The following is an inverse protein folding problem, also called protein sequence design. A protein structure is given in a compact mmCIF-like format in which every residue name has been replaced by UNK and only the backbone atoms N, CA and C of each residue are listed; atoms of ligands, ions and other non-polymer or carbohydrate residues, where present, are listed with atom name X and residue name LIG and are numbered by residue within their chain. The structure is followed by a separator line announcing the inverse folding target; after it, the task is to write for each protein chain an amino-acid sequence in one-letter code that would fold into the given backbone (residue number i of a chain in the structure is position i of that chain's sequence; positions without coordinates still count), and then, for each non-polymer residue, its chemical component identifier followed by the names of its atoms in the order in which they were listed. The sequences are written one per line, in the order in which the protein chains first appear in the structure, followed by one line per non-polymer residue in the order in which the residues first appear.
data_IF_068127100388
#
_entry.id   IF_068127100388
#
_cell.length_a   1.000
_cell.length_b   1.000
_cell.length_c   1.000
_cell.angle_alpha   90.00
_cell.angle_beta   90.00
_cell.angle_gamma   90.00
#
_symmetry.space_group_name_H-M   'P 1'
#
loop_
_entity.id
_entity.type
_entity.pdbx_description
1 polymer ?
#
# COMPACT_ATOMS: atom_id res chain seq x y z
N UNK A 1 8.66 9.28 25.66
CA UNK A 1 7.24 8.32 25.73
C UNK A 1 7.37 8.87 24.10
N UNK A 2 7.07 7.83 23.30
CA UNK A 2 7.18 7.79 21.55
C UNK A 2 5.70 8.10 21.15
N UNK A 3 5.66 8.72 19.99
CA UNK A 3 3.96 9.07 19.91
C UNK A 3 4.19 8.05 18.21
N UNK A 4 3.52 7.39 17.68
CA UNK A 4 3.48 7.27 16.14
C UNK A 4 2.46 8.21 15.68
N UNK A 5 2.71 8.53 14.75
CA UNK A 5 2.24 9.33 13.59
C UNK A 5 1.70 9.20 11.82
N UNK A 6 0.54 8.84 11.92
CA UNK A 6 0.34 8.49 10.64
C UNK A 6 -0.77 9.32 9.78
N UNK A 7 -0.35 10.82 8.68
CA UNK A 7 -0.82 11.13 7.64
C UNK A 7 -1.55 10.98 6.85
N UNK A 8 -3.11 10.88 7.02
CA UNK A 8 -3.85 10.57 6.13
C UNK A 8 -4.07 11.59 5.14
N UNK A 9 -4.53 11.52 3.77
CA UNK A 9 -5.04 11.95 3.02
C UNK A 9 -6.71 13.15 3.58
N UNK A 10 -6.69 14.04 3.32
CA UNK A 10 -8.01 14.60 3.82
C UNK A 10 -9.01 14.09 2.95
N UNK A 11 -9.38 13.46 1.51
CA UNK A 11 -9.53 13.55 0.72
C UNK A 11 -10.34 12.34 0.76
N UNK A 12 -9.75 11.24 1.87
CA UNK A 12 -10.38 9.56 2.02
C UNK A 12 -10.64 9.60 3.30
N UNK A 13 -12.21 9.97 3.96
CA UNK A 13 -12.28 9.94 5.13
C UNK A 13 -12.48 8.57 5.60
N UNK A 14 -13.07 7.62 4.84
CA UNK A 14 -12.87 5.97 4.89
C UNK A 14 -11.78 5.19 5.62
N UNK A 15 -10.33 6.19 5.24
CA UNK A 15 -9.07 5.66 5.43
C UNK A 15 -8.70 6.41 7.07
N UNK A 16 -8.68 7.20 7.17
CA UNK A 16 -8.66 7.74 8.07
C UNK A 16 -9.64 6.97 9.30
N UNK A 17 -10.62 6.70 9.08
CA UNK A 17 -11.36 6.05 10.36
C UNK A 17 -10.72 4.41 10.63
N UNK A 18 -10.60 3.57 9.39
CA UNK A 18 -10.21 2.37 9.02
C UNK A 18 -8.39 2.41 9.75
N UNK A 19 -7.73 3.82 9.84
CA UNK A 19 -6.73 4.09 10.44
C UNK A 19 -6.83 3.75 12.27
N UNK A 20 -7.54 4.65 12.44
CA UNK A 20 -8.14 4.99 13.97
C UNK A 20 -8.49 3.80 14.45
N UNK A 21 -9.39 2.58 14.19
CA UNK A 21 -9.75 1.88 14.43
C UNK A 21 -9.15 0.75 14.35
N UNK A 22 -8.14 0.19 13.43
CA UNK A 22 -6.86 -0.22 13.29
C UNK A 22 -6.18 -0.17 14.90
N UNK A 23 -5.61 1.13 15.11
CA UNK A 23 -4.86 1.96 15.86
C UNK A 23 -5.43 1.42 17.48
N UNK A 24 -7.07 1.60 18.09
CA UNK A 24 -7.76 0.88 18.93
C UNK A 24 -7.67 -0.19 18.76
N UNK A 25 -7.46 -1.10 18.08
CA UNK A 25 -7.62 -2.62 18.34
C UNK A 25 -6.23 -3.17 18.69
N UNK A 26 -4.78 -2.11 18.03
CA UNK A 26 -3.70 -2.81 18.22
C UNK A 26 -3.48 -2.23 20.04
N UNK A 27 -4.34 -1.33 19.54
CA UNK A 27 -3.56 -0.46 21.25
C UNK A 27 -5.04 -0.37 22.28
N UNK A 28 -5.82 -1.20 23.07
CA UNK A 28 -7.01 -1.00 23.36
C UNK A 28 -7.14 -0.54 24.21
N UNK A 29 -6.03 -0.07 25.38
CA UNK A 29 -5.94 0.50 26.83
C UNK A 29 -5.25 2.22 25.92
N UNK A 30 -5.04 2.26 25.09
CA UNK A 30 -3.91 3.55 24.39
C UNK A 30 -5.00 4.55 24.26
N UNK A 31 -5.19 6.26 24.36
CA UNK A 31 -5.86 6.92 23.76
C UNK A 31 -4.95 7.03 22.22
N UNK A 32 -5.90 6.97 21.24
CA UNK A 32 -6.01 7.09 19.88
C UNK A 32 -7.02 8.49 19.48
N UNK A 33 -5.94 9.51 18.43
CA UNK A 33 -6.25 11.21 18.93
C UNK A 33 -6.66 11.49 17.11
N UNK A 34 -7.17 12.11 16.32
CA UNK A 34 -6.95 13.25 15.34
C UNK A 34 -6.89 14.26 15.38
N UNK A 35 -5.88 14.92 14.27
CA UNK A 35 -5.99 16.40 14.59
C UNK A 35 -5.59 16.37 13.15
N UNK A 36 -6.92 17.51 12.67
CA UNK A 36 -6.87 17.98 11.10
C UNK A 36 -5.98 18.79 10.82
N UNK A 37 -5.29 18.82 9.94
CA UNK A 37 -4.80 19.53 9.30
C UNK A 37 -4.48 20.23 7.74
N UNK A 38 -4.17 20.96 7.20
CA UNK A 38 -4.43 21.25 5.60
C UNK A 38 -4.17 19.93 4.91
N UNK A 39 -5.02 19.55 3.96
CA UNK A 39 -5.39 19.11 3.19
C UNK A 39 -5.09 17.30 3.76
N UNK A 40 -4.79 17.05 5.12
CA UNK A 40 -4.56 15.97 5.60
C UNK A 40 -4.94 16.06 7.19
N UNK A 41 -5.22 14.58 7.74
CA UNK A 41 -5.83 14.30 8.97
C UNK A 41 -4.62 13.51 9.84
N UNK A 42 -4.10 14.16 10.92
CA UNK A 42 -3.01 13.45 11.38
C UNK A 42 -3.72 12.31 12.14
N UNK A 43 -3.20 11.07 12.33
CA UNK A 43 -3.79 9.97 13.39
C UNK A 43 -2.30 9.77 14.06
N UNK A 44 -2.32 9.49 15.77
CA UNK A 44 -1.77 9.21 16.29
C UNK A 44 -1.89 8.64 17.18
N UNK A 45 -1.16 7.86 18.38
CA UNK A 45 -1.20 7.30 19.49
C UNK A 45 0.38 7.13 20.25
N UNK A 46 -0.09 7.35 21.53
CA UNK A 46 1.59 7.58 22.32
C UNK A 46 1.35 6.20 23.22
N UNK A 47 2.55 5.76 23.30
CA UNK A 47 3.15 4.56 23.91
C UNK A 47 4.51 3.94 24.07
N UNK A 48 4.52 3.44 25.23
CA UNK A 48 6.21 3.30 25.42
C UNK A 48 6.83 2.10 24.55
N UNK A 49 6.01 1.13 24.26
CA UNK A 49 6.43 -0.01 23.56
C UNK A 49 6.79 0.14 22.01
N UNK A 50 6.74 1.23 21.36
CA UNK A 50 6.66 1.35 20.10
C UNK A 50 7.67 0.56 19.37
N UNK A 51 8.90 0.53 20.36
CA UNK A 51 9.96 0.08 19.59
C UNK A 51 9.61 -1.84 19.38
N UNK A 52 8.74 -2.56 19.94
CA UNK A 52 8.43 -3.78 19.81
C UNK A 52 7.24 -4.40 18.57
N UNK A 53 6.74 -2.92 18.24
CA UNK A 53 5.64 -3.47 16.87
C UNK A 53 6.70 -2.61 16.02
N UNK A 54 6.72 -1.13 16.06
CA UNK A 54 8.02 -1.03 14.75
C UNK A 54 9.34 -1.07 15.00
N UNK A 55 10.49 -1.94 14.97
CA UNK A 55 11.73 -2.08 15.59
C UNK A 55 12.90 -1.63 14.25
N UNK A 56 11.93 -1.00 12.82
CA UNK A 56 12.79 -0.31 12.40
C UNK A 56 12.89 1.11 12.52
N UNK A 57 13.05 1.54 13.90
CA UNK A 57 13.59 2.51 14.77
C UNK A 57 15.03 2.57 14.83
N UNK A 58 15.49 3.73 14.23
CA UNK A 58 17.16 3.94 14.44
C UNK A 58 17.80 5.37 13.56
N UNK A 59 18.96 5.94 14.03
CA UNK A 59 19.04 6.92 13.10
C UNK A 59 18.72 7.17 11.62
N UNK A 60 18.97 7.55 11.01
CA UNK A 60 19.10 8.01 9.43
C UNK A 60 17.52 8.59 8.89
N UNK A 61 17.52 8.12 7.61
CA UNK A 61 16.12 8.44 6.83
C UNK A 61 15.22 7.33 6.41
N UNK A 62 13.94 7.44 7.09
CA UNK A 62 13.06 6.05 7.22
C UNK A 62 13.65 5.13 6.10
N UNK A 63 13.62 5.79 4.73
CA UNK A 63 13.59 4.97 3.70
C UNK A 63 15.19 4.49 3.20
N UNK A 64 15.73 4.79 3.74
CA UNK A 64 17.40 4.16 4.15
C UNK A 64 17.22 2.76 4.95
N UNK A 65 16.78 2.66 5.68
CA UNK A 65 16.80 1.56 6.47
C UNK A 65 16.18 0.40 6.24
N UNK A 66 16.91 -0.92 5.81
CA UNK A 66 16.53 -1.86 5.42
C UNK A 66 14.96 -2.67 6.33
N UNK A 67 13.98 -3.13 5.47
CA UNK A 67 13.12 -3.46 6.20
C UNK A 67 13.38 -5.13 6.02
N UNK A 68 14.45 -5.11 7.16
CA UNK A 68 13.49 -7.10 7.74
C UNK A 68 12.82 -7.05 8.42
N UNK A 69 11.55 -7.64 8.06
CA UNK A 69 10.34 -8.41 8.60
C UNK A 69 11.00 -9.29 9.79
N UNK A 70 11.11 -9.13 10.86
CA UNK A 70 11.33 -10.43 12.03
C UNK A 70 10.67 -11.24 11.57
N UNK A 71 11.00 -12.32 11.71
CA UNK A 71 10.27 -14.03 10.92
C UNK A 71 8.37 -13.56 11.43
N UNK A 72 8.48 -13.51 12.34
CA UNK A 72 6.89 -13.35 13.00
C UNK A 72 6.27 -12.59 11.49
N UNK A 73 6.59 -11.15 11.32
CA UNK A 73 6.18 -10.30 10.63
C UNK A 73 5.56 -11.02 8.91
N UNK A 74 6.48 -12.14 8.51
CA UNK A 74 6.41 -12.30 7.28
C UNK A 74 5.49 -13.97 7.56
N UNK A 75 5.63 -14.17 8.77
CA UNK A 75 4.27 -15.39 9.04
C UNK A 75 2.70 -14.49 9.16
N UNK A 76 2.73 -13.52 9.89
CA UNK A 76 1.48 -12.58 9.91
C UNK A 76 1.67 -12.17 8.32
N UNK A 77 2.07 -11.58 7.44
CA UNK A 77 1.40 -11.05 5.80
C UNK A 77 1.37 -12.22 5.53
N UNK A 78 2.05 -13.66 5.31
CA UNK A 78 1.69 -14.52 4.70
C UNK A 78 0.43 -15.56 5.28
N UNK A 79 -0.05 -15.44 6.43
CA UNK A 79 -1.41 -15.52 6.82
C UNK A 79 -2.43 -14.40 6.54
N UNK A 80 -2.39 -13.69 6.12
CA UNK A 80 -3.00 -12.49 6.16
C UNK A 80 -2.90 -11.77 4.48
N UNK A 81 -2.30 -12.41 3.47
CA UNK A 81 -2.10 -11.88 2.59
C UNK A 81 -3.14 -10.70 1.13
N UNK A 82 -4.18 -10.96 2.03
CA UNK A 82 -5.70 -9.90 1.30
C UNK A 82 -5.55 -9.02 1.92
N UNK A 83 -5.37 -9.04 3.20
CA UNK A 83 -5.22 -7.28 4.47
C UNK A 83 -3.81 -6.63 4.15
N UNK A 84 -2.59 -7.52 4.01
CA UNK A 84 -1.80 -6.36 3.30
C UNK A 84 -1.86 -6.19 1.84
N UNK A 85 -1.87 -6.90 0.70
CA UNK A 85 -2.10 -6.22 -0.47
C UNK A 85 -3.51 -4.79 -0.43
N UNK A 86 -4.91 -5.22 0.38
CA UNK A 86 -5.20 -3.55 0.23
C UNK A 86 -4.78 -2.53 1.19
N UNK A 87 -3.65 -2.92 2.08
CA UNK A 87 -3.53 -1.80 2.83
C UNK A 87 -2.41 -1.09 1.79
N UNK A 88 -1.27 -2.13 0.89
CA UNK A 88 -0.49 -1.52 0.41
C UNK A 88 -1.40 -0.81 -1.11
N UNK A 89 -2.23 -1.19 -1.52
CA UNK A 89 -2.86 -0.39 -2.29
C UNK A 89 -3.39 0.75 -1.81
N UNK A 90 -3.73 0.72 -0.87
CA UNK A 90 -4.95 1.81 -0.31
C UNK A 90 -3.32 2.99 -0.16
N UNK A 91 -2.35 2.80 0.40
CA UNK A 91 -1.23 3.76 1.00
C UNK A 91 -0.95 4.30 -0.45
N UNK A 92 -0.51 3.62 -1.52
CA UNK A 92 0.97 4.17 -2.32
C UNK A 92 0.30 3.35 -3.61
N UNK A 93 -0.59 2.59 -3.61
CA UNK A 93 -1.42 2.29 -4.85
C UNK A 93 -2.40 3.07 -5.38
N UNK A 94 -3.14 2.76 -6.45
CA UNK A 94 -4.36 3.07 -7.55
C UNK A 94 -5.05 2.24 -8.49
N UNK A 95 -6.02 2.44 -8.44
CA UNK A 95 -7.33 1.58 -9.50
C UNK A 95 -7.58 2.54 -10.76
N UNK A 96 -6.91 2.18 -11.80
CA UNK A 96 -7.59 3.50 -12.82
C UNK A 96 -8.30 2.61 -13.59
N UNK A 97 -9.10 3.18 -14.74
CA UNK A 97 -9.47 2.58 -15.99
C UNK A 97 -8.52 3.08 -17.17
N UNK A 98 -7.61 2.29 -17.74
CA UNK A 98 -7.08 2.26 -18.62
C UNK A 98 -7.79 2.36 -20.17
N UNK A 99 -7.46 3.57 -20.90
CA UNK A 99 -8.02 3.41 -22.28
C UNK A 99 -7.08 2.77 -23.38
N UNK A 100 -7.11 2.34 -24.14
CA UNK A 100 -5.89 2.32 -25.60
C UNK A 100 -6.67 1.92 -26.63
N UNK A 101 -6.78 2.48 -27.79
CA UNK A 101 -6.89 2.44 -28.79
C UNK A 101 -5.89 1.19 -29.75
N UNK A 102 -6.78 -0.08 -30.42
CA UNK A 102 -6.13 -0.53 -31.20
C UNK A 102 -6.62 -0.37 -32.83
N UNK A 103 -5.70 -0.86 -33.46
CA UNK A 103 -6.63 -1.34 -35.18
C UNK A 103 -7.32 -2.02 -35.13
N UNK A 104 -8.69 -2.44 -35.57
CA UNK A 104 -9.49 -3.92 -35.83
C UNK A 104 -9.26 -3.25 -37.33
N UNK A 105 -9.23 -3.54 -38.28
CA UNK A 105 -8.89 -3.66 -39.72
C UNK A 105 -8.53 -2.47 -40.18
N UNK A 106 -9.36 -1.54 -41.10
CA UNK A 106 -9.18 -0.13 -41.34
C UNK A 106 -9.61 0.79 -39.71
N UNK A 107 -10.29 0.46 -39.11
CA UNK A 107 -10.77 1.28 -38.42
C UNK A 107 -10.48 1.49 -37.03
N UNK A 108 -10.02 2.35 -36.21
CA UNK A 108 -9.83 2.75 -34.52
C UNK A 108 -10.54 2.44 -33.47
N UNK A 109 -10.56 1.24 -32.51
CA UNK A 109 -11.36 1.10 -31.49
C UNK A 109 -10.87 1.21 -30.49
N UNK A 110 -11.63 1.86 -29.60
CA UNK A 110 -10.95 2.23 -28.07
C UNK A 110 -11.73 1.05 -27.42
N UNK A 111 -10.74 0.28 -26.19
CA UNK A 111 -10.69 -0.59 -25.04
C UNK A 111 -10.14 0.17 -24.02
N UNK A 112 -11.13 -0.57 -23.45
CA UNK A 112 -10.96 0.21 -21.60
C UNK A 112 -10.58 -0.88 -20.46
N UNK A 113 -9.75 -0.99 -19.76
CA UNK A 113 -10.12 -2.17 -18.44
C UNK A 113 -9.72 -1.12 -17.70
N UNK A 114 -10.00 -2.06 -16.44
CA UNK A 114 -9.35 -1.42 -15.09
C UNK A 114 -8.10 -2.16 -14.89
N UNK A 115 -6.91 -1.36 -14.01
CA UNK A 115 -5.96 -1.88 -13.57
C UNK A 115 -5.39 -0.93 -12.57
N UNK A 116 -4.65 -2.08 -11.73
CA UNK A 116 -4.24 -1.35 -10.39
C UNK A 116 -2.60 -1.18 -10.38
N UNK A 117 -2.41 0.03 -9.97
CA UNK A 117 -1.01 -0.04 -10.01
C UNK A 117 -0.39 0.05 -8.69
N UNK A 118 1.16 0.44 -8.19
CA UNK A 118 1.49 0.51 -6.94
C UNK A 118 3.18 0.88 -7.49
N UNK A 119 3.94 2.35 -6.43
CA UNK A 119 4.49 3.05 -7.09
C UNK A 119 5.79 2.46 -5.77
N UNK A 120 6.80 2.01 -5.69
CA UNK A 120 7.46 2.92 -4.48
C UNK A 120 9.27 2.62 -4.86
N UNK A 121 9.65 3.59 -4.17
CA UNK A 121 11.53 3.40 -4.41
C UNK A 121 11.93 1.88 -3.24
N UNK A 122 11.51 1.47 -2.37
CA UNK A 122 11.67 0.61 -1.73
C UNK A 122 11.37 -1.00 -2.54
N UNK A 123 12.45 -1.19 -2.97
CA UNK A 123 12.44 -2.88 -3.88
C UNK A 123 11.32 -3.63 -2.52
N UNK A 124 12.07 -3.58 -1.51
CA UNK A 124 11.50 -4.57 -0.35
C UNK A 124 9.99 -4.73 -0.19
N UNK A 125 9.44 -3.59 -0.12
CA UNK A 125 7.94 -3.56 -0.06
C UNK A 125 7.60 -3.80 -1.41
N UNK A 126 8.05 -3.57 -2.63
CA UNK A 126 7.64 -3.98 -3.52
C UNK A 126 7.32 -5.63 -4.62
N UNK A 127 8.64 -6.22 -3.75
CA UNK A 127 8.62 -7.38 -3.06
C UNK A 127 7.55 -7.85 -2.00
N UNK A 128 7.48 -7.58 -0.96
CA UNK A 128 6.32 -8.40 -0.11
C UNK A 128 5.02 -8.06 -0.90
N UNK A 129 4.74 -6.91 -1.67
CA UNK A 129 3.59 -7.11 -2.46
C UNK A 129 3.47 -8.27 -3.73
N UNK A 130 4.94 -8.24 -4.67
CA UNK A 130 4.63 -9.42 -5.18
C UNK A 130 4.79 -10.80 -4.74
N UNK A 131 5.43 -11.13 -3.67
CA UNK A 131 5.08 -12.15 -2.99
C UNK A 131 3.40 -12.56 -2.22
N UNK A 132 3.01 -11.55 -1.76
CA UNK A 132 1.52 -11.30 -1.29
C UNK A 132 0.57 -12.08 -2.96
N UNK A 133 0.82 -10.86 -3.78
CA UNK A 133 -0.04 -11.40 -5.35
C UNK A 133 0.25 -12.98 -5.80
N UNK A 134 1.80 -13.44 -5.55
CA UNK A 134 1.69 -14.66 -5.99
C UNK A 134 1.18 -15.81 -5.54
N UNK A 135 1.00 -15.43 -4.07
CA UNK A 135 0.18 -16.53 -3.14
C UNK A 135 -1.42 -16.36 -3.30
N UNK A 136 -2.04 -15.47 -4.19
CA UNK A 136 -3.17 -15.36 -4.63
C UNK A 136 -3.23 -16.17 -5.74
N UNK A 137 -2.16 -16.28 -6.41
CA UNK A 137 -2.46 -16.51 -7.95
C UNK A 137 -2.75 -15.44 -9.21
N UNK A 138 -2.75 -13.94 -8.27
CA UNK A 138 -2.58 -13.04 -9.06
C UNK A 138 -1.53 -12.20 -9.92
N UNK A 139 -1.45 -12.44 -11.21
CA UNK A 139 -1.20 -11.90 -12.66
C UNK A 139 -0.58 -10.44 -12.26
N UNK A 140 0.71 -9.89 -12.12
CA UNK A 140 1.64 -8.80 -11.50
C UNK A 140 2.55 -8.71 -12.79
N UNK A 141 3.10 -7.56 -13.19
CA UNK A 141 4.14 -7.31 -13.71
C UNK A 141 5.08 -5.70 -13.17
N UNK A 142 5.76 -5.92 -13.73
CA UNK A 142 7.11 -5.12 -12.74
C UNK A 142 8.06 -4.03 -13.87
N UNK A 143 7.73 -2.51 -13.35
CA UNK A 143 9.28 -2.18 -14.16
C UNK A 143 9.85 -1.31 -13.18
N UNK A 144 10.82 -1.37 -13.62
CA UNK A 144 11.57 -0.16 -12.83
C UNK A 144 12.40 1.11 -13.70
N UNK A 145 12.09 2.26 -13.18
CA UNK A 145 12.34 3.67 -13.94
C UNK A 145 13.40 3.93 -13.37
N UNK A 146 14.43 4.60 -13.75
CA UNK A 146 15.23 5.10 -13.43
C UNK A 146 15.17 6.84 -13.21
N UNK A 147 15.12 7.02 -12.16
CA UNK A 147 14.84 8.51 -11.73
C UNK A 147 16.03 9.49 -11.24
N UNK A 148 16.97 8.89 -11.64
CA UNK A 148 17.79 10.08 -11.56
C UNK A 148 19.11 9.15 -10.50
N UNK A 149 19.94 9.91 -9.91
CA UNK A 149 20.97 8.82 -9.00
C UNK A 149 20.66 8.46 -7.90
N UNK A 150 20.49 7.51 -7.22
CA UNK A 150 19.87 7.12 -5.85
C UNK A 150 18.55 6.91 -5.91
N UNK A 151 17.68 7.22 -7.22
CA UNK A 151 16.08 7.07 -7.05
C UNK A 151 15.30 6.47 -7.89
N UNK A 152 16.21 4.73 -8.35
CA UNK A 152 15.31 4.06 -8.83
C UNK A 152 13.92 3.69 -8.08
N UNK A 153 12.94 3.89 -9.15
CA UNK A 153 11.32 3.44 -8.67
C UNK A 153 11.00 2.20 -9.23
N UNK A 154 10.58 1.56 -9.17
CA UNK A 154 9.72 0.08 -9.04
C UNK A 154 8.20 0.82 -9.23
N UNK A 155 7.69 0.09 -10.53
CA UNK A 155 5.58 0.53 -10.89
C UNK A 155 5.30 -0.92 -10.82
N UNK A 156 4.47 -1.36 -9.90
CA UNK A 156 4.04 -2.62 -9.79
C UNK A 156 2.69 -2.71 -10.84
N UNK A 157 1.68 -3.59 -11.52
CA UNK A 157 0.95 -3.51 -12.32
C UNK A 157 0.20 -5.10 -12.23
N UNK A 158 -1.00 -4.50 -11.83
CA UNK A 158 -1.68 -5.94 -12.25
C UNK A 158 -3.00 -5.37 -12.95
N UNK A 159 -2.92 -5.90 -14.38
CA UNK A 159 -3.95 -5.64 -15.64
C UNK A 159 -4.79 -7.20 -16.47
N UNK A 160 -4.41 -8.02 -15.58
CA UNK A 160 -5.57 -8.85 -16.49
C UNK A 160 -6.68 -9.14 -15.54
N UNK A 161 -7.50 -9.63 -16.97
CA UNK A 161 -9.13 -9.04 -16.12
C UNK A 161 -9.55 -9.92 -15.13
N UNK A 162 -8.91 -11.25 -14.72
CA UNK A 162 -9.42 -12.44 -13.67
C UNK A 162 -8.30 -11.62 -12.62
N UNK A 163 -7.39 -11.83 -12.58
CA UNK A 163 -6.09 -10.85 -11.24
C UNK A 163 -6.90 -9.60 -10.85
N UNK A 164 -7.50 -8.72 -11.67
CA UNK A 164 -7.93 -7.65 -11.04
C UNK A 164 -9.54 -7.65 -10.91
N UNK A 165 -10.28 -8.45 -11.20
CA UNK A 165 -11.84 -9.07 -10.42
C UNK A 165 -11.37 -9.34 -8.73
N UNK A 166 -10.69 -10.67 -9.18
CA UNK A 166 -9.77 -10.94 -7.63
C UNK A 166 -9.89 -9.66 -6.70
N UNK A 167 -8.46 -9.06 -7.03
CA UNK A 167 -8.41 -7.86 -6.13
C UNK A 167 -9.88 -6.61 -5.98
N UNK A 168 -10.43 -6.62 -6.56
CA UNK A 168 -11.76 -5.85 -6.88
C UNK A 168 -12.50 -6.20 -5.59
N UNK A 169 -12.61 -7.49 -5.25
CA UNK A 169 -13.61 -8.47 -4.36
C UNK A 169 -13.17 -8.17 -3.00
N UNK A 170 -11.85 -7.75 -2.85
CA UNK A 170 -11.33 -7.53 -1.17
C UNK A 170 -10.47 -6.45 -1.36
N UNK A 171 -10.26 -5.26 -2.02
CA UNK A 171 -9.53 -4.26 -1.83
C UNK A 171 -10.71 -3.00 -1.96
N UNK A 172 -12.00 -3.40 -3.04
CA UNK A 172 -13.04 -2.37 -2.83
C UNK A 172 -12.78 -0.83 -2.97
N UNK A 173 -13.48 -0.31 -3.04
CA UNK A 173 -13.73 1.41 -3.97
C UNK A 173 -12.14 2.29 -2.58
N UNK A 174 -12.07 3.07 -3.60
CA UNK A 174 -10.77 3.86 -2.25
C UNK A 174 -12.19 5.04 -1.55
N UNK A 175 -12.11 5.13 -0.47
CA UNK A 175 -13.32 6.20 0.08
C UNK A 175 -12.50 6.35 1.77
#
# INVERSE_FOLDING_TARGET
MWALRIFCAASWPGLIRECVDTLQAVLPHHRTGTVSKTGRTEVAARWRHRPCLFPQHGPGRKHDRRIEPASRRRDIADRHPEELIRGLLRSDGCRATNRVRRTVGAEWKYHEYPRYFFSSTSEEIIGLLGEALDRLGVRWSLRFRDNGPHRRSGILSVAERKSVALLDSFVGPKH
#
